data_IF_880326617775
#
_entry.id   IF_880326617775
#
_cell.length_a   1.000
_cell.length_b   1.000
_cell.length_c   1.000
_cell.angle_alpha   90.00
_cell.angle_beta   90.00
_cell.angle_gamma   90.00
#
_symmetry.space_group_name_H-M   'P 1'
#
loop_
_entity.id
_entity.type
_entity.pdbx_description
1 polymer ?
#
# COMPACT_ATOMS: atom_id res chain seq x y z
N UNK A 1 2.22 -14.36 3.39
CA UNK A 1 2.00 -12.62 3.17
C UNK A 1 0.79 -12.31 3.93
N UNK A 2 0.83 -11.48 5.70
CA UNK A 2 -0.19 -11.06 6.05
C UNK A 2 -0.97 -10.16 4.88
N UNK A 3 -2.19 -10.03 5.50
CA UNK A 3 -3.31 -8.83 4.91
C UNK A 3 -2.72 -7.57 5.87
N UNK A 4 -1.72 -7.24 6.16
CA UNK A 4 -1.54 -6.09 6.46
C UNK A 4 -2.07 -4.88 5.76
N UNK A 5 -3.33 -4.66 5.95
CA UNK A 5 -4.71 -3.92 5.62
C UNK A 5 -5.48 -3.30 6.83
N UNK A 6 -4.96 -3.86 7.72
CA UNK A 6 -6.11 -3.73 8.89
C UNK A 6 -6.11 -2.44 9.51
N UNK A 7 -7.63 -1.94 9.53
CA UNK A 7 -7.55 -0.43 10.74
C UNK A 7 -6.62 -0.57 12.03
N UNK A 8 -6.25 -1.21 12.38
CA UNK A 8 -5.62 -1.96 13.36
C UNK A 8 -4.10 -1.11 13.63
N UNK A 9 -3.80 -1.51 11.80
CA UNK A 9 -2.12 -0.90 12.01
C UNK A 9 -1.98 0.53 11.84
N UNK A 10 -2.98 0.98 11.32
CA UNK A 10 -2.95 2.74 11.08
C UNK A 10 -1.87 3.35 12.57
N UNK A 11 -2.56 3.00 13.49
CA UNK A 11 -1.89 3.70 14.77
C UNK A 11 -0.30 3.92 15.15
N UNK A 12 -0.11 2.34 14.90
CA UNK A 12 1.37 1.75 14.66
C UNK A 12 2.13 2.84 14.01
N UNK A 13 2.00 2.35 12.52
CA UNK A 13 2.60 3.49 10.97
C UNK A 13 2.61 5.00 11.41
N UNK A 14 1.32 5.37 12.54
CA UNK A 14 1.28 7.05 12.90
C UNK A 14 2.24 6.89 14.54
N UNK A 15 2.83 6.49 14.94
CA UNK A 15 3.52 6.16 15.94
C UNK A 15 5.14 6.07 15.71
N UNK A 16 5.28 5.52 14.80
CA UNK A 16 6.92 5.30 13.50
C UNK A 16 6.89 6.96 13.49
N UNK A 17 6.04 7.43 12.57
CA UNK A 17 6.16 8.87 12.10
C UNK A 17 6.27 9.89 12.85
N UNK A 18 5.81 9.51 14.26
CA UNK A 18 5.97 10.66 15.19
C UNK A 18 7.08 10.54 15.60
N UNK A 19 7.73 9.43 16.21
CA UNK A 19 9.13 9.26 16.86
C UNK A 19 10.10 9.65 15.64
N UNK A 20 10.08 9.59 14.56
CA UNK A 20 11.05 9.89 13.11
C UNK A 20 11.01 11.64 13.38
N UNK A 21 9.92 12.18 13.41
CA UNK A 21 10.21 13.67 13.21
C UNK A 21 10.75 14.10 14.52
N UNK A 22 10.33 13.21 15.90
CA UNK A 22 10.44 13.77 17.00
C UNK A 22 12.65 13.49 16.74
N UNK A 23 12.46 12.68 16.33
CA UNK A 23 14.32 12.16 16.21
C UNK A 23 14.83 13.58 15.06
N UNK A 24 14.33 14.12 14.40
CA UNK A 24 14.73 15.37 13.10
C UNK A 24 14.53 14.73 11.61
N UNK A 25 14.06 12.92 11.53
CA UNK A 25 13.91 12.98 10.44
C UNK A 25 12.52 12.82 9.44
N UNK A 26 12.46 14.28 8.70
CA UNK A 26 10.89 14.60 8.18
C UNK A 26 10.55 13.93 7.45
N UNK A 27 10.92 12.72 7.22
CA UNK A 27 10.29 11.13 6.27
C UNK A 27 9.48 10.93 7.03
N UNK A 28 9.21 11.07 8.61
CA UNK A 28 8.18 10.75 9.09
C UNK A 28 6.77 11.02 9.25
N UNK A 29 6.61 12.25 8.43
CA UNK A 29 5.42 12.82 7.58
C UNK A 29 4.59 11.98 6.85
N UNK A 30 5.27 11.21 5.95
CA UNK A 30 5.01 10.09 4.94
C UNK A 30 4.11 9.12 5.85
N UNK A 31 3.91 8.67 7.23
CA UNK A 31 3.53 7.72 8.17
C UNK A 31 2.41 8.17 8.61
N UNK A 32 1.83 9.44 8.88
CA UNK A 32 1.43 10.31 9.89
C UNK A 32 -0.07 10.03 9.26
N UNK A 33 -1.08 9.33 9.85
CA UNK A 33 -2.57 9.20 9.75
C UNK A 33 -3.59 9.68 10.63
N UNK A 34 -3.35 10.17 11.78
CA UNK A 34 -4.11 11.00 12.37
C UNK A 34 -4.34 12.13 12.65
N UNK A 35 -5.26 13.27 12.26
CA UNK A 35 -5.37 14.77 11.91
C UNK A 35 -5.07 15.08 12.66
N UNK A 36 -5.21 14.87 14.30
CA UNK A 36 -4.73 15.83 15.64
C UNK A 36 -3.64 16.03 15.97
N UNK A 37 -2.96 14.75 15.82
CA UNK A 37 -0.94 14.77 15.96
C UNK A 37 -0.67 15.46 14.27
N UNK A 38 -0.91 15.14 13.39
CA UNK A 38 -0.36 16.07 12.51
C UNK A 38 -0.39 17.66 12.49
N UNK A 39 -1.97 17.93 12.88
CA UNK A 39 -1.45 19.64 13.28
C UNK A 39 -0.85 20.02 14.55
N UNK A 40 -0.50 18.43 15.21
CA UNK A 40 0.28 19.34 16.59
C UNK A 40 1.08 19.26 16.28
N UNK A 41 2.04 18.36 15.22
CA UNK A 41 3.19 18.28 14.91
C UNK A 41 3.92 19.23 14.01
N UNK A 42 2.77 19.71 13.39
CA UNK A 42 2.87 20.82 12.45
C UNK A 42 3.45 22.14 12.84
N UNK A 43 2.99 22.32 14.55
CA UNK A 43 3.08 23.86 14.64
C UNK A 43 4.28 23.53 15.65
N UNK A 44 5.15 22.55 15.74
CA UNK A 44 6.36 22.20 16.43
C UNK A 44 7.63 22.04 15.87
N UNK A 45 7.18 21.53 14.49
CA UNK A 45 8.37 20.71 13.59
C UNK A 45 8.25 21.50 11.90
N UNK A 46 9.15 21.74 11.33
CA UNK A 46 8.66 22.29 10.19
C UNK A 46 8.53 21.13 9.42
N UNK A 47 7.49 21.03 8.40
CA UNK A 47 6.68 20.57 7.00
C UNK A 47 7.68 20.81 5.92
N UNK A 48 8.82 19.82 5.32
CA UNK A 48 9.30 20.59 4.02
C UNK A 48 8.36 20.23 2.90
N UNK A 49 8.67 21.29 2.04
CA UNK A 49 7.56 21.30 0.55
C UNK A 49 7.71 20.26 -0.25
N UNK A 50 8.92 19.24 -0.15
CA UNK A 50 9.50 18.22 -0.96
C UNK A 50 8.21 16.74 -0.46
N UNK A 51 7.77 16.91 0.92
CA UNK A 51 7.55 16.18 1.76
C UNK A 51 5.36 16.59 1.36
N UNK A 52 5.07 17.94 0.95
CA UNK A 52 3.72 18.42 0.43
C UNK A 52 3.80 17.73 -0.78
N UNK A 53 4.57 17.77 -1.76
CA UNK A 53 4.87 17.80 -3.35
C UNK A 53 4.17 16.20 -3.16
N UNK A 54 4.95 15.38 -2.25
CA UNK A 54 4.46 14.11 -2.40
C UNK A 54 3.28 13.31 -2.27
N UNK A 55 2.88 14.24 -0.73
CA UNK A 55 1.28 14.02 0.09
C UNK A 55 0.75 15.22 0.23
N UNK A 56 0.00 16.08 -0.75
CA UNK A 56 -0.77 16.91 -0.87
C UNK A 56 -1.31 17.27 0.21
N UNK A 57 -2.06 16.25 1.02
CA UNK A 57 -3.17 16.54 1.72
C UNK A 57 -2.95 17.15 2.88
N UNK A 58 -1.47 17.04 3.16
CA UNK A 58 -0.42 17.93 4.16
C UNK A 58 -0.75 19.72 3.83
N UNK A 59 -0.94 20.14 2.64
CA UNK A 59 -1.11 21.39 2.47
C UNK A 59 -2.57 22.09 2.84
N UNK A 60 -3.41 21.11 3.64
CA UNK A 60 -4.75 21.46 4.14
C UNK A 60 -4.57 21.07 5.51
N UNK A 61 -3.64 21.40 5.90
CA UNK A 61 -3.33 21.31 7.70
C UNK A 61 -3.56 22.78 8.26
N UNK A 62 -3.58 24.02 7.59
CA UNK A 62 -4.05 25.70 7.63
C UNK A 62 -5.48 25.90 7.28
N UNK A 63 -6.06 25.23 6.21
CA UNK A 63 -6.85 25.33 5.56
C UNK A 63 -8.75 25.31 6.37
N UNK A 64 -8.59 23.74 6.42
CA UNK A 64 -10.26 23.66 6.82
C UNK A 64 -9.88 22.52 7.83
N UNK A 65 -10.45 22.22 8.83
CA UNK A 65 -10.71 20.85 9.61
C UNK A 65 -10.90 19.75 9.42
N UNK A 66 -12.27 19.96 8.81
CA UNK A 66 -13.06 19.10 8.24
C UNK A 66 -12.96 18.43 6.82
N UNK A 67 -12.15 19.28 5.81
CA UNK A 67 -11.53 19.17 4.44
C UNK A 67 -10.42 18.32 4.71
N UNK A 68 -9.54 18.72 5.81
CA UNK A 68 -8.66 17.90 5.89
C UNK A 68 -8.27 16.59 6.33
N UNK A 69 -9.23 16.67 7.42
CA UNK A 69 -9.67 14.80 7.63
C UNK A 69 -10.53 14.55 7.10
N UNK A 70 -11.33 14.91 6.24
CA UNK A 70 -11.81 13.78 5.03
C UNK A 70 -10.91 13.37 4.05
N UNK A 71 -10.21 14.39 3.44
CA UNK A 71 -8.34 14.31 2.43
C UNK A 71 -8.14 12.90 3.05
N UNK A 72 -7.89 13.06 4.34
CA UNK A 72 -6.95 12.51 4.75
C UNK A 72 -7.59 10.79 5.15
N UNK A 73 -8.64 10.53 5.33
CA UNK A 73 -9.27 9.30 5.70
C UNK A 73 -9.42 8.78 3.72
N UNK A 74 -9.70 9.73 2.84
CA UNK A 74 -9.88 9.25 1.73
C UNK A 74 -8.44 8.65 0.83
N UNK A 75 -7.20 9.69 1.44
CA UNK A 75 -5.89 8.71 1.31
C UNK A 75 -5.50 7.71 1.57
N UNK A 76 -6.13 7.37 2.73
CA UNK A 76 -5.77 5.83 3.88
C UNK A 76 -6.56 5.07 3.45
N UNK A 77 -7.96 5.47 2.63
CA UNK A 77 -8.76 4.42 2.48
C UNK A 77 -8.24 3.70 0.40
N UNK A 78 -7.20 5.09 -0.05
CA UNK A 78 -6.52 4.89 -1.25
C UNK A 78 -5.29 4.20 -0.69
N UNK A 79 -4.60 4.11 -0.64
CA UNK A 79 -3.52 3.23 0.59
C UNK A 79 -4.15 1.74 0.37
N UNK A 80 -5.09 1.51 1.15
CA UNK A 80 -5.92 -0.05 1.47
C UNK A 80 -6.17 -0.41 -0.04
N UNK A 81 -6.57 0.40 -0.84
CA UNK A 81 -7.59 0.03 -1.88
C UNK A 81 -5.71 -0.39 -3.19
N UNK A 82 -4.49 0.48 -2.91
CA UNK A 82 -3.54 0.19 -4.35
C UNK A 82 -3.14 -1.08 -3.37
N UNK A 83 -3.23 -1.77 -1.91
CA UNK A 83 -2.61 -2.91 -1.58
C UNK A 83 -3.81 -3.87 -2.04
N UNK A 84 -5.13 -3.76 -2.11
CA UNK A 84 -5.86 -4.76 -2.44
C UNK A 84 -5.52 -4.82 -3.53
N UNK A 85 -5.68 -4.36 -4.58
CA UNK A 85 -5.39 -4.42 -6.16
C UNK A 85 -3.92 -4.88 -6.45
N UNK A 86 -2.92 -4.42 -5.36
CA UNK A 86 -1.30 -4.97 -5.49
C UNK A 86 -2.02 -6.80 -5.26
N UNK A 87 -2.11 -7.65 -4.04
CA UNK A 87 -2.78 -8.35 -3.68
C UNK A 87 -3.82 -9.76 -4.07
N UNK A 88 -4.79 -8.75 -5.39
CA UNK A 88 -5.35 -8.82 -6.24
C UNK A 88 -4.86 -9.51 -7.31
N UNK A 89 -3.67 -9.08 -7.54
CA UNK A 89 -2.57 -9.50 -9.00
C UNK A 89 -1.69 -10.64 -8.82
N UNK A 90 -1.55 -10.40 -7.41
CA UNK A 90 -0.25 -11.67 -6.62
C UNK A 90 -1.61 -12.81 -6.94
N UNK A 91 -2.77 -13.07 -6.26
CA UNK A 91 -3.17 -13.86 -6.27
C UNK A 91 -3.98 -14.65 -7.31
N UNK A 92 -4.27 -13.35 -8.21
CA UNK A 92 -4.75 -14.59 -9.74
C UNK A 92 -3.31 -15.02 -10.30
N UNK A 93 -1.64 -14.20 -10.02
CA UNK A 93 -1.16 -14.63 -10.85
C UNK A 93 -0.66 -15.66 -10.07
N UNK A 94 -1.12 -16.54 -9.07
CA UNK A 94 -0.65 -18.02 -8.08
C UNK A 94 -1.28 -19.23 -8.35
N UNK A 95 -2.68 -18.61 -9.33
CA UNK A 95 -3.41 -19.71 -9.70
C UNK A 95 -3.06 -20.45 -10.26
N UNK A 96 -2.17 -20.90 -11.70
CA UNK A 96 -1.44 -21.56 -12.28
C UNK A 96 -0.66 -22.26 -11.59
N UNK A 97 0.10 -21.70 -10.73
CA UNK A 97 1.26 -22.77 -9.70
C UNK A 97 0.40 -23.76 -8.92
N UNK A 98 -0.44 -23.06 -8.02
CA UNK A 98 -1.64 -24.08 -7.62
C UNK A 98 -2.27 -25.04 -7.85
N UNK A 99 -2.65 -24.92 -9.41
CA UNK A 99 -3.54 -25.76 -10.14
C UNK A 99 -2.79 -27.07 -10.04
N UNK A 100 -1.63 -26.55 -11.25
CA UNK A 100 -0.28 -27.82 -11.38
C UNK A 100 0.19 -28.40 -10.63
N UNK A 101 0.53 -27.48 -9.06
CA UNK A 101 0.87 -28.20 -7.77
C UNK A 101 -0.09 -29.38 -7.49
N UNK A 102 -0.88 -29.22 -7.24
CA UNK A 102 -2.26 -30.10 -7.17
C UNK A 102 -2.54 -31.25 -7.92
N UNK A 103 -1.82 -30.98 -9.06
CA UNK A 103 -1.94 -32.24 -9.81
C UNK A 103 -1.18 -33.14 -9.47
N UNK A 104 0.16 -32.41 -9.17
CA UNK A 104 1.20 -33.45 -8.98
C UNK A 104 1.76 -34.34 -7.86
N UNK A 105 1.06 -33.28 -6.72
CA UNK A 105 0.69 -33.40 -4.99
C UNK A 105 0.48 -35.03 -4.89
N UNK A 106 0.91 -36.39 -4.64
CA UNK A 106 0.44 -37.63 -4.21
C UNK A 106 -0.55 -37.60 -2.81
N UNK A 107 -1.87 -38.25 -2.88
CA UNK A 107 -2.72 -38.27 -2.17
C UNK A 107 -1.98 -39.03 -0.51
N UNK A 108 -1.69 -38.36 0.47
CA UNK A 108 -0.63 -38.92 1.11
C UNK A 108 0.18 -37.88 2.08
N UNK A 109 0.61 -37.81 2.97
CA UNK A 109 1.39 -37.39 4.09
C UNK A 109 2.71 -37.39 3.18
N UNK A 110 3.24 -36.18 2.93
CA UNK A 110 4.79 -36.26 2.00
C UNK A 110 5.41 -36.13 3.32
N UNK A 111 6.98 -36.40 3.33
CA UNK A 111 7.98 -35.72 3.73
C UNK A 111 8.28 -34.01 3.35
N UNK A 112 8.56 -33.11 4.72
CA UNK A 112 8.59 -31.91 4.32
C UNK A 112 9.52 -31.33 3.08
N UNK A 113 11.18 -32.25 2.79
CA UNK A 113 11.68 -31.99 1.63
C UNK A 113 11.12 -32.19 0.90
N UNK A 114 10.76 -33.25 0.66
CA UNK A 114 9.64 -33.68 -0.70
C UNK A 114 9.21 -32.57 -0.88
N UNK A 115 8.12 -32.19 -0.08
CA UNK A 115 6.98 -31.23 -0.62
C UNK A 115 7.73 -29.83 -0.55
N UNK A 116 8.76 -29.51 -0.13
CA UNK A 116 9.21 -28.06 -0.31
C UNK A 116 9.71 -28.59 -1.85
N UNK A 117 11.16 -29.44 -2.29
CA UNK A 117 11.13 -29.61 -3.66
C UNK A 117 10.14 -29.71 -4.41
N UNK A 118 9.23 -30.42 -4.58
CA UNK A 118 8.15 -30.66 -5.61
C UNK A 118 7.29 -29.05 -5.68
N UNK A 119 7.44 -28.47 -4.61
CA UNK A 119 6.37 -26.89 -4.89
C UNK A 119 7.57 -25.92 -5.70
N UNK A 120 9.14 -26.31 -5.40
CA UNK A 120 9.73 -25.08 -5.83
C UNK A 120 10.76 -25.43 -7.46
N UNK A 121 10.08 -26.81 -7.73
CA UNK A 121 10.03 -27.46 -9.08
C UNK A 121 8.99 -26.70 -10.05
N UNK A 122 7.65 -26.62 -9.80
CA UNK A 122 6.56 -26.27 -9.70
C UNK A 122 6.22 -25.03 -9.91
N UNK A 123 7.25 -24.11 -8.94
CA UNK A 123 7.08 -23.06 -8.64
C UNK A 123 7.37 -21.91 -10.24
N UNK A 124 8.44 -22.78 -10.37
CA UNK A 124 9.55 -22.15 -11.09
C UNK A 124 9.35 -22.33 -12.83
N UNK A 125 8.19 -23.11 -13.25
CA UNK A 125 7.10 -23.12 -14.34
C UNK A 125 6.34 -22.22 -14.26
N UNK A 126 5.59 -22.60 -13.37
CA UNK A 126 4.31 -22.14 -13.40
C UNK A 126 4.13 -20.62 -12.37
N UNK A 127 4.79 -20.06 -11.75
CA UNK A 127 4.92 -18.60 -11.18
C UNK A 127 5.77 -17.66 -11.94
N UNK A 128 4.45 -16.38 -12.31
CA UNK A 128 5.29 -15.45 -13.44
C UNK A 128 6.81 -14.54 -12.24
N UNK A 129 7.38 -14.21 -13.27
CA UNK A 129 8.45 -13.20 -12.43
C UNK A 129 8.28 -11.71 -11.98
N UNK A 130 7.38 -11.17 -12.52
CA UNK A 130 6.87 -10.21 -12.45
C UNK A 130 5.64 -9.77 -13.09
N UNK A 131 4.70 -10.28 -12.02
CA UNK A 131 3.34 -10.51 -12.26
C UNK A 131 3.00 -8.91 -11.92
N UNK A 132 3.10 -8.49 -11.14
CA UNK A 132 3.13 -6.35 -11.38
C UNK A 132 3.42 -5.67 -12.13
N UNK A 133 4.52 -5.98 -12.81
CA UNK A 133 4.69 -5.34 -14.25
C UNK A 133 4.07 -6.31 -15.26
N UNK A 134 3.77 -7.24 -15.42
CA UNK A 134 2.89 -7.74 -16.46
C UNK A 134 1.67 -7.39 -16.62
N UNK A 135 1.01 -6.96 -14.96
CA UNK A 135 -0.63 -6.61 -15.08
C UNK A 135 -0.32 -4.81 -15.48
N UNK A 136 0.71 -4.47 -15.29
CA UNK A 136 0.91 -2.70 -15.30
C UNK A 136 0.94 -1.74 -14.01
N UNK A 137 1.32 -1.21 -13.61
CA UNK A 137 1.13 -0.18 -12.11
C UNK A 137 0.42 0.47 -12.65
N UNK A 138 0.00 1.43 -13.72
CA UNK A 138 -0.69 2.51 -13.97
C UNK A 138 -2.29 1.68 -13.84
N UNK A 139 -2.21 0.93 -14.07
CA UNK A 139 -3.52 -0.22 -14.12
C UNK A 139 -4.11 0.25 -12.45
N UNK A 140 -3.25 -0.29 -11.93
CA UNK A 140 -3.16 -1.01 -10.45
C UNK A 140 -3.48 0.58 -9.44
N UNK A 141 -2.88 1.23 -10.36
CA UNK A 141 -3.56 2.79 -9.33
C UNK A 141 -4.37 3.36 -9.97
N UNK A 142 -4.92 3.15 -11.25
CA UNK A 142 -6.17 3.53 -12.12
C UNK A 142 -7.39 3.45 -11.33
N UNK A 143 -7.15 1.49 -11.14
CA UNK A 143 -8.13 0.88 -10.55
C UNK A 143 -8.92 1.18 -9.01
N UNK A 144 -7.34 1.09 -7.81
CA UNK A 144 -7.30 1.92 -6.37
C UNK A 144 -8.33 3.07 -6.77
N UNK A 145 -8.29 4.05 -7.59
CA UNK A 145 -8.36 5.50 -7.71
C UNK A 145 -10.12 5.17 -8.10
N UNK A 146 -10.39 4.39 -9.16
CA UNK A 146 -12.01 4.07 -9.29
C UNK A 146 -12.57 3.34 -8.02
N UNK A 147 -11.91 2.66 -7.26
CA UNK A 147 -12.63 2.46 -5.95
C UNK A 147 -12.86 3.40 -4.97
N UNK A 148 -12.00 4.30 -4.80
CA UNK A 148 -12.06 5.09 -3.72
C UNK A 148 -13.15 6.39 -4.43
N UNK A 149 -12.93 6.40 -5.50
CA UNK A 149 -13.91 7.45 -6.29
C UNK A 149 -15.21 7.19 -5.89
N UNK A 150 -15.85 6.05 -6.13
CA UNK A 150 -17.13 5.49 -6.02
C UNK A 150 -17.62 5.77 -4.33
N UNK A 151 -16.51 6.46 -3.28
CA UNK A 151 -17.37 6.42 -2.02
C UNK A 151 -17.08 8.14 -1.62
N UNK A 152 -16.19 8.97 -2.25
CA UNK A 152 -15.57 10.21 -2.25
C UNK A 152 -15.70 10.67 -2.74
N UNK A 153 -15.95 12.17 -2.54
CA UNK A 153 -16.19 13.29 -3.84
C UNK A 153 -14.69 13.08 -4.52
N UNK A 154 -15.37 13.96 -5.84
CA UNK A 154 -14.28 13.95 -6.76
C UNK A 154 -13.43 15.16 -6.22
N UNK A 155 -13.86 16.26 -5.46
CA UNK A 155 -12.36 17.23 -4.88
C UNK A 155 -11.88 16.16 -3.84
N UNK A 156 -11.96 15.62 -2.96
CA UNK A 156 -10.78 14.73 -2.78
C UNK A 156 -10.32 13.94 -3.11
N UNK A 157 -10.34 13.56 -4.45
CA UNK A 157 -9.27 12.83 -4.76
C UNK A 157 -8.08 13.46 -5.60
N UNK A 158 -8.18 15.04 -5.34
CA UNK A 158 -7.37 15.59 -5.97
C UNK A 158 -5.90 15.76 -4.98
N UNK A 159 -6.28 15.74 -3.64
CA UNK A 159 -5.18 15.65 -2.67
C UNK A 159 -4.70 14.09 -2.34
N UNK A 160 -4.81 13.07 -2.82
CA UNK A 160 -4.60 11.57 -3.16
C UNK A 160 -2.75 12.03 -3.38
N UNK A 161 -1.93 11.38 -3.10
CA UNK A 161 -0.37 11.27 -3.30
C UNK A 161 0.21 10.67 -4.42
N UNK A 162 1.23 11.14 -4.80
CA UNK A 162 1.77 10.34 -6.02
C UNK A 162 2.64 9.03 -5.65
N UNK A 163 2.03 7.87 -5.85
CA UNK A 163 2.03 6.32 -5.48
C UNK A 163 3.31 6.39 -6.56
N UNK A 164 3.83 6.38 -7.68
CA UNK A 164 4.31 6.03 -8.58
C UNK A 164 5.87 5.51 -7.77
N UNK A 165 6.24 6.60 -7.14
CA UNK A 165 7.58 5.82 -6.60
C UNK A 165 7.51 4.90 -5.35
N UNK A 166 6.54 4.00 -5.08
CA UNK A 166 6.33 2.88 -4.39
C UNK A 166 6.47 1.71 -5.34
N UNK A 167 5.98 1.73 -6.53
CA UNK A 167 6.45 0.79 -7.07
C UNK A 167 7.67 0.52 -7.89
N UNK A 168 8.50 1.75 -8.03
CA UNK A 168 9.87 1.62 -8.32
C UNK A 168 10.84 0.66 -8.97
N UNK A 169 11.20 -0.50 -7.51
CA UNK A 169 11.54 -1.24 -7.82
C UNK A 169 10.47 -2.74 -8.26
N UNK A 170 8.92 -2.75 -8.27
CA UNK A 170 8.81 -3.38 -8.81
C UNK A 170 8.48 -3.26 -10.40
N UNK A 171 8.96 -2.82 -10.83
CA UNK A 171 8.89 -2.02 -12.72
C UNK A 171 10.20 -2.41 -13.11
N UNK A 172 11.17 -2.65 -12.67
CA UNK A 172 12.43 -2.49 -12.85
C UNK A 172 13.09 -3.61 -13.19
#
# INVERSE_FOLDING_TARGET
>A
MKQTDRDKDWPFVTGIGAKMIEAGDARGWLYLFDSELIRRLASRFPLPETIVRQRPVLSLISANRDLFFDALLAEREFWQELNRERLSVYSAARRPFVRELRKLRPSGAMDVMADHRLRVACARDHLPQRPIRDFGVERIIEDARKNVARRYHPELLQWLPNVRPAFGELSN
#
